data_IF_600216663298
#
_entry.id   IF_600216663298
#
_cell.length_a   1.000
_cell.length_b   1.000
_cell.length_c   1.000
_cell.angle_alpha   90.00
_cell.angle_beta   90.00
_cell.angle_gamma   90.00
#
_symmetry.space_group_name_H-M   'P 1'
#
loop_
_entity.id
_entity.type
_entity.pdbx_description
1 polymer ?
#
# COMPACT_ATOMS: atom_id res chain seq x y z
N UNK A 1 -33.21 7.08 10.00
CA UNK A 1 -33.29 7.04 8.25
C UNK A 1 -32.82 6.05 8.07
N UNK A 2 -33.73 5.40 7.24
CA UNK A 2 -33.10 3.51 6.68
C UNK A 2 -31.85 4.16 5.56
N UNK A 3 -31.51 3.09 5.20
CA UNK A 3 -30.45 3.23 4.07
C UNK A 3 -30.95 3.95 2.87
N UNK A 4 -31.94 2.97 2.26
CA UNK A 4 -32.43 3.37 1.36
C UNK A 4 -32.88 5.10 1.06
N UNK A 5 -33.35 5.99 2.22
CA UNK A 5 -33.97 7.24 2.75
C UNK A 5 -32.44 8.17 2.24
N UNK A 6 -30.84 7.83 2.82
CA UNK A 6 -29.76 8.24 3.10
C UNK A 6 -29.36 8.31 1.51
N UNK A 7 -29.36 6.86 0.49
CA UNK A 7 -29.17 7.27 -0.53
C UNK A 7 -30.14 8.15 -2.06
N UNK A 8 -31.52 7.93 -1.60
CA UNK A 8 -32.20 8.63 -2.54
C UNK A 8 -32.42 9.55 -2.15
N UNK A 9 -31.83 10.57 -0.93
CA UNK A 9 -31.68 11.66 -0.81
C UNK A 9 -30.10 12.24 -1.68
N UNK A 10 -28.99 11.14 -0.98
CA UNK A 10 -27.98 11.92 -1.68
C UNK A 10 -27.88 11.85 -3.28
N UNK A 11 -28.85 11.05 -4.19
CA UNK A 11 -29.27 11.10 -5.42
C UNK A 11 -29.75 12.34 -5.60
N UNK A 12 -30.72 12.61 -5.33
CA UNK A 12 -31.99 13.54 -5.55
C UNK A 12 -30.99 15.12 -5.39
N UNK A 13 -30.22 15.34 -4.15
CA UNK A 13 -28.62 16.05 -4.12
C UNK A 13 -27.91 16.28 -4.56
N UNK A 14 -27.84 15.12 -5.78
CA UNK A 14 -26.17 14.71 -6.60
C UNK A 14 -25.41 15.32 -5.65
N UNK A 15 -25.39 14.07 -4.63
CA UNK A 15 -24.17 14.10 -3.23
C UNK A 15 -22.10 14.30 -4.02
N UNK A 16 -21.75 14.71 -3.90
CA UNK A 16 -20.31 14.61 -4.35
C UNK A 16 -19.90 13.47 -3.32
N UNK A 17 -19.99 13.39 -1.88
CA UNK A 17 -19.96 12.73 -0.89
C UNK A 17 -20.92 12.00 0.10
N UNK A 18 -20.39 10.24 0.03
CA UNK A 18 -21.50 9.70 0.83
C UNK A 18 -20.85 8.88 1.96
N UNK A 19 -21.23 9.28 3.30
CA UNK A 19 -20.95 8.62 4.02
C UNK A 19 -21.66 7.12 4.64
N UNK A 20 -21.26 5.80 4.76
CA UNK A 20 -22.38 4.80 4.67
C UNK A 20 -21.64 3.54 5.66
N UNK A 21 -20.23 4.29 6.30
CA UNK A 21 -19.83 3.50 7.56
C UNK A 21 -20.42 3.71 8.49
N UNK A 22 -20.40 1.95 9.37
CA UNK A 22 -20.94 1.39 10.42
C UNK A 22 -22.37 1.33 10.48
N UNK A 23 -22.92 1.16 9.60
CA UNK A 23 -24.23 0.88 8.95
C UNK A 23 -24.82 -1.18 9.31
N UNK A 24 -23.51 -1.40 9.46
CA UNK A 24 -23.28 -3.42 9.88
C UNK A 24 -23.88 -3.72 8.04
N UNK A 25 -23.77 -3.17 7.10
CA UNK A 25 -23.27 -3.51 5.73
C UNK A 25 -23.16 -4.96 5.23
N UNK A 26 -23.81 -5.79 4.88
CA UNK A 26 -23.41 -6.86 3.83
C UNK A 26 -23.44 -6.65 2.61
N UNK A 27 -24.63 -6.39 2.02
CA UNK A 27 -23.91 -6.28 0.84
C UNK A 27 -24.92 -4.33 0.37
N UNK A 28 -24.23 -3.84 -0.70
CA UNK A 28 -24.82 -2.35 -1.14
C UNK A 28 -26.32 -2.03 -2.09
N UNK A 29 -26.97 -1.69 -1.81
CA UNK A 29 -28.12 -1.32 -2.99
C UNK A 29 -27.50 -1.52 -4.08
N UNK A 30 -27.97 -1.42 -5.45
CA UNK A 30 -28.21 -0.97 -6.65
C UNK A 30 -28.39 0.42 -6.75
N UNK A 31 -29.34 1.41 -6.16
CA UNK A 31 -29.37 2.59 -5.89
C UNK A 31 -28.57 3.66 -5.86
N UNK A 32 -27.30 2.84 -5.16
CA UNK A 32 -26.22 3.58 -4.63
C UNK A 32 -25.44 4.12 -6.19
N UNK A 33 -25.37 3.20 -7.08
CA UNK A 33 -24.28 2.96 -8.06
C UNK A 33 -25.10 3.87 -9.12
N UNK A 34 -26.14 4.92 -8.70
CA UNK A 34 -26.66 5.47 -9.83
C UNK A 34 -26.35 7.00 -9.36
N UNK A 35 -25.80 7.19 -8.32
CA UNK A 35 -25.30 8.56 -7.41
C UNK A 35 -23.76 8.94 -8.64
N UNK A 36 -24.11 9.13 -9.70
CA UNK A 36 -22.95 9.33 -10.54
C UNK A 36 -21.71 11.11 -10.04
N UNK A 37 -22.08 11.76 -9.52
CA UNK A 37 -22.12 12.84 -9.02
C UNK A 37 -20.93 12.25 -7.54
N UNK A 38 -20.52 11.12 -7.19
CA UNK A 38 -19.92 11.12 -6.24
C UNK A 38 -18.78 10.76 -6.28
N UNK A 39 -17.55 11.65 -5.92
CA UNK A 39 -16.30 11.66 -5.67
C UNK A 39 -15.62 10.95 -4.39
N UNK A 40 -16.36 11.18 -3.30
CA UNK A 40 -15.81 10.15 -2.15
C UNK A 40 -17.02 9.20 -1.65
N UNK A 41 -16.51 7.83 -1.36
CA UNK A 41 -17.53 6.98 -0.65
C UNK A 41 -17.21 6.19 0.74
N UNK A 42 -17.30 6.41 1.54
CA UNK A 42 -17.27 5.74 2.83
C UNK A 42 -18.08 4.36 3.20
N UNK A 43 -17.70 3.44 2.98
CA UNK A 43 -18.36 2.15 3.38
C UNK A 43 -17.22 1.51 4.35
N UNK A 44 -16.60 2.12 5.43
CA UNK A 44 -15.38 1.61 6.21
C UNK A 44 -16.40 0.89 7.62
N UNK A 45 -16.18 -0.04 8.09
CA UNK A 45 -16.70 -0.62 9.33
C UNK A 45 -18.03 -1.47 9.35
N UNK A 46 -18.38 -1.97 8.13
CA UNK A 46 -19.73 -2.69 7.57
C UNK A 46 -19.31 -4.14 7.49
N UNK A 47 -19.74 -5.07 6.72
CA UNK A 47 -19.68 -6.98 6.83
C UNK A 47 -19.85 -7.00 5.44
N UNK A 48 -19.82 -6.47 4.35
CA UNK A 48 -19.31 -6.27 3.09
C UNK A 48 -18.24 -7.40 2.73
N UNK A 49 -18.86 -8.74 2.19
CA UNK A 49 -18.03 -9.62 1.87
C UNK A 49 -17.17 -9.89 0.63
N UNK A 50 -18.29 -8.72 -0.66
CA UNK A 50 -17.79 -8.23 -2.31
C UNK A 50 -18.08 -6.89 -2.09
N UNK A 51 -17.74 -6.44 -3.31
CA UNK A 51 -17.77 -5.10 -4.25
C UNK A 51 -18.46 -5.28 -5.48
N UNK A 52 -19.60 -5.32 -5.61
CA UNK A 52 -20.73 -5.42 -7.06
C UNK A 52 -19.76 -4.85 -7.91
N UNK A 53 -19.87 -5.60 -8.98
CA UNK A 53 -19.59 -5.18 -10.01
C UNK A 53 -19.72 -3.39 -10.51
N UNK A 54 -21.09 -3.35 -10.42
CA UNK A 54 -21.62 -2.22 -10.38
C UNK A 54 -20.60 -0.74 -9.80
N UNK A 55 -19.89 -1.22 -8.76
CA UNK A 55 -19.10 -0.25 -8.70
C UNK A 55 -18.34 0.65 -9.05
N UNK A 56 -17.62 -0.19 -10.38
CA UNK A 56 -17.08 0.74 -11.43
C UNK A 56 -18.15 1.46 -12.15
N UNK A 57 -19.80 1.57 -12.11
CA UNK A 57 -20.02 2.76 -12.54
C UNK A 57 -19.70 4.00 -12.03
N UNK A 58 -19.22 4.29 -10.98
CA UNK A 58 -19.17 5.49 -9.94
C UNK A 58 -17.93 6.11 -10.56
N UNK A 59 -17.56 6.66 -11.78
CA UNK A 59 -16.27 6.98 -12.47
C UNK A 59 -15.57 8.30 -12.27
N UNK A 60 -16.69 9.14 -11.10
CA UNK A 60 -15.91 10.59 -10.71
C UNK A 60 -15.15 10.12 -9.65
N UNK A 61 -15.46 8.64 -8.82
CA UNK A 61 -14.75 8.70 -7.64
C UNK A 61 -13.41 8.86 -7.47
N UNK A 62 -12.89 9.81 -6.58
CA UNK A 62 -11.14 9.87 -6.00
C UNK A 62 -10.77 9.24 -4.78
N UNK A 63 -12.30 8.89 -4.38
CA UNK A 63 -11.90 8.76 -2.52
C UNK A 63 -13.09 7.32 -2.66
N UNK A 64 -12.39 6.32 -2.75
CA UNK A 64 -13.02 5.01 -1.77
C UNK A 64 -12.41 4.18 -0.80
N UNK A 65 -13.32 4.31 0.59
CA UNK A 65 -12.68 4.03 1.74
C UNK A 65 -14.19 2.47 1.67
N UNK A 66 -13.17 1.63 1.86
CA UNK A 66 -13.85 -0.23 2.22
C UNK A 66 -12.78 -0.32 3.69
N UNK A 67 -12.43 -0.02 4.56
CA UNK A 67 -11.89 -0.47 5.62
C UNK A 67 -12.43 -1.22 6.42
N UNK A 68 -11.76 -2.17 7.41
CA UNK A 68 -12.44 -3.03 8.45
C UNK A 68 -14.03 -3.30 7.85
N UNK A 69 -13.82 -4.33 6.82
CA UNK A 69 -15.28 -5.47 6.46
C UNK A 69 -14.65 -6.70 6.06
N UNK A 70 -15.03 -7.37 5.39
CA UNK A 70 -14.89 -9.07 5.31
C UNK A 70 -14.55 -9.01 4.09
N UNK A 71 -14.34 -8.14 3.00
CA UNK A 71 -13.99 -8.24 1.49
C UNK A 71 -13.01 -9.30 1.40
N UNK A 72 -13.39 -10.70 0.55
CA UNK A 72 -12.22 -11.71 0.20
C UNK A 72 -11.97 -11.17 -1.11
N UNK A 73 -11.82 -10.23 -2.16
CA UNK A 73 -11.87 -9.66 -3.33
C UNK A 73 -12.43 -8.99 -3.70
N UNK A 74 -11.64 -8.06 -5.06
CA UNK A 74 -12.20 -6.84 -5.54
C UNK A 74 -12.64 -7.32 -7.39
N UNK A 75 -13.89 -6.51 -7.45
CA UNK A 75 -14.22 -7.45 -8.91
C UNK A 75 -13.67 -6.24 -10.23
N UNK A 76 -13.59 -7.11 -10.96
CA UNK A 76 -12.27 -6.53 -12.65
C UNK A 76 -12.90 -5.06 -12.84
N UNK A 77 -13.98 -4.70 -12.54
CA UNK A 77 -14.31 -3.09 -12.81
C UNK A 77 -14.10 -2.11 -11.68
N UNK A 78 -13.71 -3.00 -10.26
CA UNK A 78 -12.66 -1.42 -9.90
C UNK A 78 -11.41 -0.58 -10.64
N UNK A 79 -11.02 -1.52 -11.61
CA UNK A 79 -10.01 -1.06 -12.72
C UNK A 79 -10.93 0.44 -13.42
N UNK A 80 -11.98 0.70 -13.71
CA UNK A 80 -13.05 1.37 -14.17
C UNK A 80 -13.03 2.76 -13.68
N UNK A 81 -12.50 2.76 -12.20
CA UNK A 81 -12.70 3.73 -11.47
C UNK A 81 -11.61 5.13 -11.66
N UNK A 82 -11.22 5.09 -12.97
CA UNK A 82 -9.65 5.83 -13.13
C UNK A 82 -9.84 7.51 -12.53
N UNK A 83 -10.63 8.17 -11.89
CA UNK A 83 -10.66 9.28 -11.33
C UNK A 83 -9.89 9.20 -10.09
N UNK A 84 -9.90 7.70 -9.37
CA UNK A 84 -9.42 7.42 -8.07
C UNK A 84 -8.20 7.93 -7.60
N UNK A 85 -8.01 8.70 -6.43
CA UNK A 85 -6.94 9.48 -5.89
C UNK A 85 -6.38 8.37 -4.71
N UNK A 86 -7.64 8.12 -4.05
CA UNK A 86 -7.76 6.93 -2.81
C UNK A 86 -8.10 6.06 -2.71
N UNK A 87 -7.28 5.11 -2.33
CA UNK A 87 -7.79 3.80 -2.33
C UNK A 87 -7.66 3.10 -1.07
N UNK A 88 -8.70 2.84 -0.15
CA UNK A 88 -8.50 2.50 1.78
C UNK A 88 -9.26 1.10 1.42
N UNK A 89 -8.44 -0.03 1.43
CA UNK A 89 -8.98 -1.77 1.96
C UNK A 89 -8.54 -2.07 2.96
N UNK A 90 -7.47 -1.37 4.00
CA UNK A 90 -7.36 -2.25 5.15
C UNK A 90 -8.09 -2.98 6.13
N UNK A 91 -7.36 -3.83 6.33
CA UNK A 91 -8.30 -4.53 7.70
C UNK A 91 -9.73 -5.16 6.85
N UNK A 92 -9.18 -6.15 5.75
CA UNK A 92 -10.22 -6.87 5.00
C UNK A 92 -9.58 -8.29 4.99
N UNK A 93 -10.35 -9.64 3.86
CA UNK A 93 -9.48 -10.84 4.28
C UNK A 93 -9.19 -11.16 2.68
N UNK A 94 -9.06 -9.46 1.45
CA UNK A 94 -7.80 -9.96 0.74
C UNK A 94 -7.15 -11.02 0.16
N UNK A 95 -7.36 -11.89 -0.79
CA UNK A 95 -6.09 -12.50 -0.51
C UNK A 95 -4.96 -11.97 -2.64
N UNK A 96 -6.07 -11.14 -3.20
CA UNK A 96 -5.36 -10.81 -4.05
C UNK A 96 -5.81 -10.26 -4.95
N UNK A 97 -5.09 -9.19 -5.83
CA UNK A 97 -5.72 -7.77 -6.04
C UNK A 97 -6.08 -8.21 -8.29
N UNK A 98 -6.88 -8.00 -8.35
CA UNK A 98 -7.33 -8.38 -9.96
C UNK A 98 -6.46 -7.00 -11.01
N UNK A 99 -5.68 -7.47 -12.00
CA UNK A 99 -4.76 -6.89 -12.82
C UNK A 99 -5.60 -5.57 -13.05
N UNK A 100 -6.47 -5.79 -13.35
CA UNK A 100 -7.52 -4.12 -13.66
C UNK A 100 -7.20 -2.94 -12.61
N UNK A 101 -6.41 -3.31 -11.50
CA UNK A 101 -6.13 -2.35 -10.35
C UNK A 101 -5.00 -1.28 -11.14
N UNK A 102 -4.07 -2.09 -12.07
CA UNK A 102 -2.82 -0.94 -13.07
C UNK A 102 -3.78 -0.27 -13.72
N UNK A 103 -5.37 0.16 -14.36
CA UNK A 103 -5.78 0.95 -14.83
C UNK A 103 -5.94 2.27 -13.79
N UNK A 104 -5.85 2.35 -12.44
CA UNK A 104 -6.22 3.45 -11.88
C UNK A 104 -5.00 3.94 -11.20
N UNK A 105 -4.38 5.20 -12.47
CA UNK A 105 -3.09 5.72 -12.51
C UNK A 105 -3.30 6.93 -12.09
N UNK A 106 -4.24 7.36 -11.59
CA UNK A 106 -4.50 8.45 -10.89
C UNK A 106 -4.05 8.48 -9.36
N UNK A 107 -4.02 7.23 -8.70
CA UNK A 107 -3.93 6.91 -7.46
C UNK A 107 -2.59 7.41 -6.34
N UNK A 108 -2.32 8.28 -5.61
CA UNK A 108 -1.72 8.83 -4.70
C UNK A 108 -1.42 8.36 -3.38
N UNK A 109 -2.62 7.71 -2.56
CA UNK A 109 -2.49 6.71 -1.53
C UNK A 109 -3.18 5.20 -1.34
N UNK A 110 -2.46 4.47 -1.71
CA UNK A 110 -3.50 2.75 -1.50
C UNK A 110 -3.11 2.71 0.19
N UNK A 111 -3.70 2.16 0.60
CA UNK A 111 -3.83 1.08 1.88
C UNK A 111 -4.59 -0.02 1.63
N UNK A 112 -3.30 -1.65 1.48
CA UNK A 112 -3.70 -2.33 1.81
C UNK A 112 -3.80 -3.03 2.84
N UNK A 113 -3.12 -2.82 3.87
CA UNK A 113 -2.67 -3.01 5.27
C UNK A 113 -3.60 -4.44 5.56
N UNK A 114 -3.27 -5.14 6.45
CA UNK A 114 -4.07 -5.85 7.20
C UNK A 114 -5.07 -6.93 6.74
N UNK A 115 -4.84 -7.65 5.42
CA UNK A 115 -5.36 -8.58 4.76
C UNK A 115 -4.66 -9.73 4.39
N UNK A 116 -4.64 -10.81 3.26
CA UNK A 116 -4.18 -11.85 3.36
C UNK A 116 -3.64 -12.06 2.01
N UNK A 117 -2.80 -11.00 1.46
CA UNK A 117 -2.06 -10.94 0.12
C UNK A 117 -1.00 -11.85 0.16
N UNK A 118 -1.29 -12.64 -1.16
CA UNK A 118 0.64 -13.47 -0.92
C UNK A 118 1.52 -13.02 -2.04
N UNK A 119 0.46 -12.40 -3.51
CA UNK A 119 1.40 -11.76 -4.48
C UNK A 119 0.37 -10.12 -4.60
N UNK A 120 1.51 -9.44 -5.42
CA UNK A 120 0.66 -7.86 -6.00
C UNK A 120 1.55 -8.14 -7.00
N UNK A 121 0.33 -7.92 -7.92
CA UNK A 121 0.21 -7.81 -9.73
C UNK A 121 1.28 -6.23 -10.19
N UNK A 122 1.66 -7.51 -11.40
CA UNK A 122 2.52 -6.36 -12.02
C UNK A 122 2.15 -4.99 -12.49
N UNK A 123 0.78 -4.82 -12.74
CA UNK A 123 0.69 -3.73 -12.90
C UNK A 123 0.40 -2.54 -12.04
N UNK A 124 0.57 -2.58 -10.83
CA UNK A 124 0.99 -1.28 -10.02
C UNK A 124 2.08 -0.59 -10.26
N UNK A 125 3.09 -1.01 -11.43
CA UNK A 125 3.80 -0.55 -11.85
C UNK A 125 3.70 0.50 -12.32
N UNK A 126 1.53 0.85 -13.07
CA UNK A 126 1.16 2.10 -13.30
C UNK A 126 1.06 2.95 -12.94
N UNK A 127 1.38 2.55 -11.37
CA UNK A 127 0.91 3.84 -10.38
C UNK A 127 1.78 5.23 -10.18
N UNK A 128 1.63 5.49 -11.31
CA UNK A 128 3.04 6.56 -10.91
C UNK A 128 3.21 7.59 -10.10
N UNK A 129 1.80 7.90 -9.74
CA UNK A 129 0.93 8.93 -9.24
C UNK A 129 1.37 8.94 -7.02
N UNK A 130 1.68 7.41 -7.18
CA UNK A 130 1.97 7.04 -5.73
C UNK A 130 2.47 7.38 -4.69
N UNK A 131 2.64 8.07 -3.99
CA UNK A 131 3.27 9.12 -2.61
C UNK A 131 3.13 7.73 -1.32
N UNK A 132 2.32 7.36 -1.40
CA UNK A 132 1.66 6.55 0.45
C UNK A 132 1.56 5.22 -0.42
N UNK A 133 2.41 4.07 -0.19
CA UNK A 133 2.15 2.38 -0.62
C UNK A 133 2.29 1.98 1.08
N UNK A 134 0.71 1.16 1.79
CA UNK A 134 1.15 1.10 3.05
C UNK A 134 0.58 -1.07 2.57
N UNK A 135 0.82 -1.84 2.65
CA UNK A 135 1.27 -3.38 2.31
C UNK A 135 1.06 -4.45 3.34
N UNK A 136 1.39 -3.61 4.89
CA UNK A 136 1.77 -4.16 6.05
C UNK A 136 0.79 -5.06 6.62
N UNK A 137 1.22 -6.02 7.40
CA UNK A 137 0.78 -7.03 7.89
C UNK A 137 -0.40 -8.00 6.84
N UNK A 138 0.55 -8.35 5.96
CA UNK A 138 -0.16 -9.43 4.86
C UNK A 138 0.84 -10.67 4.44
N UNK A 139 0.30 -11.35 4.11
CA UNK A 139 1.36 -12.62 3.75
C UNK A 139 2.07 -12.65 2.46
N UNK A 140 2.82 -11.07 1.94
CA UNK A 140 3.62 -11.16 0.94
C UNK A 140 4.88 -12.28 0.95
N UNK A 141 4.93 -12.87 -0.24
CA UNK A 141 6.73 -13.73 -0.10
C UNK A 141 7.15 -12.88 -1.33
N UNK A 142 6.33 -12.23 -2.23
CA UNK A 142 7.83 -11.54 -2.75
C UNK A 142 7.08 -10.09 -3.05
N UNK A 143 7.95 -8.85 -3.92
CA UNK A 143 7.42 -7.78 -4.57
C UNK A 143 7.82 -7.54 -6.00
N UNK A 144 7.31 -7.20 -6.53
CA UNK A 144 7.04 -7.43 -8.31
C UNK A 144 8.39 -6.48 -8.57
N UNK A 145 8.90 -6.37 -9.37
CA UNK A 145 9.86 -5.62 -10.21
C UNK A 145 9.78 -4.30 -10.60
N UNK A 146 7.96 -4.14 -10.83
CA UNK A 146 7.45 -3.05 -11.25
C UNK A 146 7.30 -1.86 -10.47
N UNK A 147 7.62 -2.41 -8.97
CA UNK A 147 7.69 -1.37 -7.91
C UNK A 147 8.61 -0.25 -8.10
N UNK A 148 9.80 -0.46 -9.08
CA UNK A 148 11.11 0.14 -9.11
C UNK A 148 10.59 1.45 -10.21
N UNK A 149 8.96 1.69 -10.72
CA UNK A 149 8.57 2.20 -11.86
C UNK A 149 7.88 3.14 -10.88
N UNK A 150 7.83 3.33 -9.44
CA UNK A 150 6.57 3.90 -8.63
C UNK A 150 7.57 5.31 -8.34
N UNK A 151 8.30 6.61 -9.32
CA UNK A 151 9.25 7.06 -8.65
C UNK A 151 9.30 8.26 -8.06
N UNK A 152 7.17 8.31 -7.51
CA UNK A 152 6.73 9.46 -6.82
C UNK A 152 6.40 8.96 -5.56
N UNK A 153 7.07 7.35 -5.29
CA UNK A 153 6.52 6.61 -3.75
C UNK A 153 7.64 7.68 -2.26
N UNK A 154 7.24 7.98 -1.72
CA UNK A 154 8.01 8.99 -0.69
C UNK A 154 7.96 7.64 0.32
N UNK A 155 6.56 6.96 0.77
CA UNK A 155 6.45 6.16 1.71
C UNK A 155 5.80 4.79 1.46
N UNK A 156 6.77 3.63 1.65
CA UNK A 156 6.75 2.29 1.57
C UNK A 156 6.36 1.55 3.03
N UNK A 157 5.38 0.72 2.98
CA UNK A 157 5.32 0.20 4.36
C UNK A 157 4.69 -1.33 4.13
N UNK A 158 5.83 -2.24 4.50
CA UNK A 158 5.68 -3.47 4.10
C UNK A 158 5.90 -4.49 5.43
N UNK A 159 5.63 -4.24 6.76
CA UNK A 159 6.30 -4.82 7.72
C UNK A 159 5.60 -5.78 8.09
N UNK A 160 6.08 -7.16 8.78
CA UNK A 160 5.20 -8.24 9.10
C UNK A 160 4.36 -8.90 7.87
N UNK A 161 5.19 -8.93 6.85
CA UNK A 161 4.89 -10.06 5.36
C UNK A 161 5.69 -11.41 5.47
N UNK A 162 5.76 -12.17 4.59
CA UNK A 162 6.72 -13.34 4.91
C UNK A 162 7.75 -13.33 3.61
N UNK A 163 7.99 -12.16 3.33
CA UNK A 163 9.49 -11.37 2.33
C UNK A 163 10.62 -12.06 3.21
N UNK A 164 11.25 -13.58 1.78
CA UNK A 164 12.66 -13.76 1.71
C UNK A 164 13.49 -12.74 1.03
N UNK A 165 13.00 -12.04 0.23
CA UNK A 165 13.96 -11.04 -0.86
C UNK A 165 13.40 -10.08 -0.94
N UNK A 166 13.79 -8.81 -1.44
CA UNK A 166 13.38 -7.79 -2.18
C UNK A 166 13.71 -7.70 -3.51
N UNK A 167 13.19 -6.50 -4.50
CA UNK A 167 13.75 -6.44 -5.93
C UNK A 167 14.74 -5.76 -5.86
N UNK A 168 15.81 -5.96 -6.31
CA UNK A 168 16.68 -4.23 -6.85
C UNK A 168 16.15 -3.29 -7.33
N UNK A 169 15.09 -3.86 -7.65
CA UNK A 169 14.69 -2.68 -8.75
C UNK A 169 13.77 -1.66 -7.40
N UNK A 170 14.11 -2.08 -6.09
CA UNK A 170 13.53 -0.60 -4.91
C UNK A 170 14.21 0.30 -5.23
N UNK A 171 15.53 0.13 -5.33
CA UNK A 171 16.74 1.35 -5.68
C UNK A 171 16.26 2.53 -6.52
N UNK A 172 15.50 2.26 -7.07
CA UNK A 172 14.88 3.01 -8.10
C UNK A 172 13.73 4.07 -7.63
N UNK A 173 13.86 3.82 -6.68
CA UNK A 173 12.52 4.44 -5.85
C UNK A 173 13.14 6.22 -5.44
N UNK A 174 13.44 6.96 -6.20
CA UNK A 174 14.09 8.03 -6.74
C UNK A 174 13.37 9.18 -5.33
N UNK A 175 12.16 9.17 -5.00
CA UNK A 175 11.50 9.85 -3.61
C UNK A 175 11.06 8.92 -3.20
N UNK A 176 11.61 7.70 -2.93
CA UNK A 176 11.61 7.38 -1.33
C UNK A 176 12.26 8.05 -0.11
N UNK A 177 11.52 8.75 1.16
CA UNK A 177 12.11 8.58 2.42
C UNK A 177 12.13 7.67 3.22
N UNK A 178 10.83 6.85 3.50
CA UNK A 178 10.15 6.00 4.63
C UNK A 178 10.13 4.52 3.75
N UNK A 179 10.72 3.89 4.20
CA UNK A 179 10.84 2.35 4.34
C UNK A 179 11.09 1.31 5.12
N UNK A 180 9.93 0.88 5.92
CA UNK A 180 9.47 0.02 6.68
C UNK A 180 9.89 -1.33 6.43
N UNK A 181 10.41 -2.46 6.13
CA UNK A 181 9.98 -3.62 6.32
C UNK A 181 10.34 -4.97 7.28
N UNK A 182 9.84 -4.45 8.69
CA UNK A 182 9.94 -5.37 9.69
C UNK A 182 9.39 -6.31 9.96
N UNK A 183 9.62 -7.40 10.73
CA UNK A 183 9.05 -8.29 10.79
C UNK A 183 8.94 -9.56 9.41
N UNK A 184 10.15 -9.74 8.64
CA UNK A 184 9.77 -10.54 7.59
C UNK A 184 11.17 -11.72 7.42
N UNK A 185 11.38 -12.07 6.57
CA UNK A 185 12.42 -12.94 6.28
C UNK A 185 13.75 -12.68 5.73
N UNK A 186 14.19 -11.61 5.69
CA UNK A 186 14.84 -11.09 4.66
C UNK A 186 15.99 -11.54 5.25
N UNK A 187 17.11 -11.89 4.32
CA UNK A 187 18.99 -12.66 4.51
C UNK A 187 19.88 -11.43 4.18
N UNK A 188 19.29 -10.66 2.99
CA UNK A 188 19.89 -9.86 2.46
C UNK A 188 19.62 -8.46 1.58
N UNK A 189 19.80 -7.26 1.83
CA UNK A 189 19.45 -6.03 1.11
C UNK A 189 19.89 -5.92 0.02
N UNK A 190 19.24 -5.66 -1.10
CA UNK A 190 20.33 -5.25 -2.52
C UNK A 190 21.18 -4.13 -2.28
N UNK A 191 22.41 -4.00 -3.05
CA UNK A 191 23.78 -2.89 -3.10
C UNK A 191 22.24 -1.83 -3.69
N UNK A 192 21.74 -2.06 -4.50
CA UNK A 192 20.94 -0.73 -5.34
C UNK A 192 20.08 -0.12 -4.00
N UNK A 193 20.24 -0.18 -3.04
CA UNK A 193 19.56 0.58 -1.76
C UNK A 193 20.12 1.95 -1.49
N UNK A 194 21.53 1.96 -2.00
CA UNK A 194 22.96 2.57 -1.99
C UNK A 194 22.31 4.13 -3.02
N UNK A 195 21.55 3.81 -4.21
CA UNK A 195 21.08 4.63 -4.84
C UNK A 195 19.60 5.20 -3.94
N UNK A 196 19.32 4.88 -3.39
CA UNK A 196 18.01 5.53 -2.97
C UNK A 196 18.37 6.95 -2.02
N UNK A 197 18.94 7.90 -2.94
CA UNK A 197 19.63 9.33 -2.30
C UNK A 197 18.27 10.01 -1.36
N UNK A 198 17.33 9.87 -1.36
CA UNK A 198 16.42 10.89 -0.36
C UNK A 198 16.18 9.87 0.94
N UNK A 199 16.32 8.77 0.96
CA UNK A 199 15.94 7.87 2.12
C UNK A 199 16.33 8.30 3.51
N UNK A 200 15.55 8.73 3.88
CA UNK A 200 15.78 9.57 5.43
C UNK A 200 15.86 8.02 6.88
N UNK A 201 14.56 7.02 6.31
CA UNK A 201 14.46 5.80 7.47
C UNK A 201 14.23 4.82 6.81
N UNK A 202 14.91 3.49 7.20
CA UNK A 202 15.26 2.60 6.81
C UNK A 202 15.06 1.57 7.86
N UNK A 203 14.12 0.94 8.12
CA UNK A 203 13.64 0.26 9.40
C UNK A 203 13.09 -1.34 8.45
N UNK A 204 14.28 -2.63 9.42
CA UNK A 204 14.71 -3.92 9.00
C UNK A 204 14.38 -4.67 10.03
N UNK A 205 14.52 -3.87 11.44
CA UNK A 205 13.54 -4.92 12.87
C UNK A 205 13.19 -6.55 12.26
N UNK A 206 13.56 -7.03 13.15
CA UNK A 206 12.93 -8.73 13.16
C UNK A 206 12.84 -9.11 11.63
N UNK A 207 14.44 -9.07 11.03
CA UNK A 207 14.70 -10.05 10.14
C UNK A 207 15.47 -10.86 10.47
N UNK A 208 16.62 -11.25 9.30
CA UNK A 208 17.44 -12.39 9.32
C UNK A 208 18.87 -12.08 8.53
N UNK A 209 19.21 -10.68 8.94
CA UNK A 209 20.40 -10.22 8.51
C UNK A 209 21.23 -10.35 8.99
N UNK A 210 22.64 -11.00 8.34
CA UNK A 210 24.26 -11.17 9.11
C UNK A 210 24.38 -9.87 9.11
N UNK A 211 24.44 -9.12 8.05
CA UNK A 211 24.83 -7.71 7.53
C UNK A 211 24.32 -6.96 6.51
N UNK A 212 24.68 -5.99 6.61
CA UNK A 212 24.09 -4.72 5.57
C UNK A 212 24.92 -4.48 4.18
N UNK A 213 24.42 -3.90 3.30
CA UNK A 213 25.43 -3.47 1.89
C UNK A 213 26.31 -2.43 2.52
N UNK A 214 27.35 -2.51 2.08
CA UNK A 214 27.80 -1.01 2.13
C UNK A 214 27.55 -0.01 1.53
N UNK A 215 26.91 -0.09 0.34
CA UNK A 215 26.29 0.82 -0.17
C UNK A 215 25.22 1.59 0.07
N UNK A 216 24.86 0.97 1.25
CA UNK A 216 23.76 1.87 2.43
C UNK A 216 24.76 3.38 2.78
N UNK A 217 25.95 3.34 2.70
CA UNK A 217 26.60 4.74 3.12
C UNK A 217 26.41 5.82 2.27
N UNK A 218 26.22 5.29 1.05
CA UNK A 218 25.85 6.26 -0.43
C UNK A 218 24.19 6.95 0.01
N UNK A 219 23.61 6.48 0.63
CA UNK A 219 22.38 6.98 0.84
C UNK A 219 22.27 8.42 1.78
N UNK A 220 22.38 9.81 0.75
CA UNK A 220 22.92 11.00 1.39
C UNK A 220 21.86 11.52 2.43
N UNK A 221 20.92 11.35 2.59
CA UNK A 221 19.93 11.96 3.51
C UNK A 221 19.43 11.11 4.62
N UNK A 222 19.90 9.42 4.76
CA UNK A 222 20.26 8.39 5.86
C UNK A 222 20.24 8.66 6.68
N UNK A 223 19.37 8.76 7.51
CA UNK A 223 19.53 9.65 9.65
C UNK A 223 19.39 8.42 10.20
N UNK A 224 18.53 7.67 9.99
CA UNK A 224 18.21 6.18 11.23
C UNK A 224 17.91 5.14 9.79
N UNK A 225 18.84 3.84 10.65
CA UNK A 225 18.84 2.74 10.76
C UNK A 225 18.43 1.95 11.56
N UNK A 226 17.21 0.90 11.47
CA UNK A 226 16.78 0.16 12.38
C UNK A 226 16.81 -0.97 12.07
N UNK A 227 17.70 -2.03 13.02
CA UNK A 227 17.86 -3.30 12.51
C UNK A 227 18.22 -4.48 13.88
N UNK A 228 17.32 -4.24 14.88
CA UNK A 228 16.83 -4.71 16.02
C UNK A 228 16.59 -6.19 15.56
N UNK A 229 16.44 -7.44 16.63
CA UNK A 229 16.29 -8.62 16.11
C UNK A 229 16.78 -9.07 14.79
N UNK A 230 17.65 -8.79 14.71
CA UNK A 230 18.44 -9.53 13.36
C UNK A 230 19.59 -10.25 14.04
N UNK A 231 20.34 -11.11 13.12
CA UNK A 231 21.56 -11.87 14.02
C UNK A 231 22.70 -10.79 13.75
N UNK A 232 22.73 -10.31 12.80
CA UNK A 232 24.28 -9.37 12.54
C UNK A 232 25.52 -9.95 12.70
N UNK A 233 25.61 -11.48 12.35
CA UNK A 233 27.03 -11.93 12.81
C UNK A 233 28.02 -11.82 12.23
N UNK A 234 28.07 -11.25 10.95
CA UNK A 234 29.10 -10.55 10.17
C UNK A 234 29.29 -9.10 10.71
N UNK A 235 28.03 -8.65 11.27
CA UNK A 235 28.47 -7.28 11.89
C UNK A 235 28.04 -6.06 10.70
N UNK A 236 28.06 -4.71 10.99
CA UNK A 236 27.61 -3.58 10.27
C UNK A 236 29.31 -3.24 9.36
N UNK A 237 29.22 -3.09 7.71
CA UNK A 237 30.25 -2.53 7.16
C UNK A 237 30.51 -1.58 7.62
N UNK A 238 31.90 -1.10 8.02
CA UNK A 238 33.35 0.37 8.29
C UNK A 238 31.71 1.59 7.53
N UNK A 239 31.90 1.21 6.24
CA UNK A 239 31.51 2.85 5.45
C UNK A 239 29.53 3.24 6.52
N UNK A 240 29.21 2.02 6.83
CA UNK A 240 27.81 2.59 7.29
C UNK A 240 28.13 3.05 8.85
N UNK A 241 29.32 2.30 9.53
CA UNK A 241 29.45 2.72 10.95
C UNK A 241 30.11 4.13 11.32
N UNK A 242 30.97 4.48 9.93
CA UNK A 242 31.92 5.61 10.06
C UNK A 242 31.12 6.79 9.22
N UNK A 243 29.35 6.58 8.76
CA UNK A 243 28.71 7.53 8.33
C UNK A 243 28.11 8.69 9.36
N UNK A 244 28.40 9.59 9.88
CA UNK A 244 28.30 10.72 10.58
C UNK A 244 26.67 11.06 10.56
N UNK A 245 26.43 11.07 11.33
CA UNK A 245 25.12 11.60 11.60
C UNK A 245 23.80 10.54 11.67
N UNK A 246 24.68 9.33 10.82
CA UNK A 246 23.40 8.24 10.80
C UNK A 246 23.23 8.01 12.45
N UNK A 247 21.76 7.30 12.77
CA UNK A 247 21.72 6.65 14.40
C UNK A 247 21.53 5.46 13.62
N UNK A 248 21.94 4.30 14.68
CA UNK A 248 21.63 3.07 14.31
C UNK A 248 21.19 2.37 15.77
N UNK A 249 19.87 1.91 15.56
CA UNK A 249 19.22 1.02 16.45
C UNK A 249 19.71 -0.44 16.27
N UNK A 250 20.30 -1.17 17.37
CA UNK A 250 20.49 -2.57 17.43
C UNK A 250 20.29 -3.30 19.00
#
# INVERSE_FOLDING_TARGET
MNLLDIINKAKAEKAKTLDLSQQGLRLLPPELFEIQSLEELNLDRNKLVELPDDIGLLKNLKSLSVSENDLMELPDTIGNLTALEHLYLGYNSLSELPATVGNLTNLHTVNIAKNQLLEFPDEIGNWAKVVKLSLHDNMLTTIPDSVGKLKNLVKLYLDNNDLTEVPASLGNLASLEILMISGNQLSVIPQEFGKLSKLRELVLDANQLETLPEALADCKSLETISINENPMEDGLPRAILDKKGLKIDQ
#
